data_IF_579229036198
#
_entry.id   IF_579229036198
#
_cell.length_a   1.000
_cell.length_b   1.000
_cell.length_c   1.000
_cell.angle_alpha   90.00
_cell.angle_beta   90.00
_cell.angle_gamma   90.00
#
_symmetry.space_group_name_H-M   'P 1'
#
loop_
_entity.id
_entity.type
_entity.pdbx_description
1 polymer ?
#
# COMPACT_ATOMS: atom_id res chain seq x y z
N UNK A 1 -26.22 -2.31 -1.32
CA UNK A 1 -26.55 -3.71 -0.57
C UNK A 1 -25.91 -4.27 0.50
N UNK A 2 -24.17 -3.79 0.66
CA UNK A 2 -23.16 -4.26 1.36
C UNK A 2 -23.50 -4.28 2.70
N UNK A 3 -23.21 -2.58 2.78
CA UNK A 3 -23.44 -1.72 3.93
C UNK A 3 -24.42 -1.93 4.78
N UNK A 4 -25.71 -2.39 4.22
CA UNK A 4 -26.47 -2.57 5.68
C UNK A 4 -26.36 -3.56 6.31
N UNK A 5 -25.64 -4.72 5.47
CA UNK A 5 -25.74 -6.21 6.24
C UNK A 5 -24.50 -6.30 7.10
N UNK A 6 -23.31 -5.60 6.26
CA UNK A 6 -22.30 -5.36 6.67
C UNK A 6 -22.30 -4.25 8.48
N UNK A 7 -23.17 -3.53 8.67
CA UNK A 7 -23.84 -3.10 9.60
C UNK A 7 -24.41 -3.71 10.50
N UNK A 8 -25.58 -4.38 10.37
CA UNK A 8 -26.18 -5.29 10.92
C UNK A 8 -25.36 -6.49 11.43
N UNK A 9 -24.13 -6.78 10.92
CA UNK A 9 -23.24 -7.62 10.92
C UNK A 9 -22.53 -6.99 12.38
N UNK A 10 -21.82 -5.97 12.55
CA UNK A 10 -20.98 -4.99 13.19
C UNK A 10 -22.01 -5.07 14.28
N UNK A 11 -23.37 -4.54 14.65
CA UNK A 11 -23.89 -4.47 15.68
C UNK A 11 -24.41 -5.41 16.20
N UNK A 12 -24.51 -6.66 15.80
CA UNK A 12 -24.44 -7.87 16.91
C UNK A 12 -23.11 -8.14 17.26
N UNK A 13 -21.77 -7.88 17.01
CA UNK A 13 -20.75 -8.49 17.47
C UNK A 13 -20.58 -7.99 19.45
N UNK A 14 -20.00 -9.20 19.55
CA UNK A 14 -20.18 -8.93 21.06
C UNK A 14 -19.52 -8.34 21.77
N UNK A 15 -19.75 -6.72 22.11
CA UNK A 15 -19.41 -5.89 23.32
C UNK A 15 -18.92 -5.85 24.76
N UNK A 16 -17.65 -7.25 24.32
CA UNK A 16 -17.00 -8.06 25.55
C UNK A 16 -15.99 -6.35 25.43
N UNK A 17 -15.76 -5.31 26.47
CA UNK A 17 -15.03 -4.59 27.01
C UNK A 17 -13.49 -4.62 26.67
N UNK A 18 -13.35 -6.08 26.74
CA UNK A 18 -11.74 -6.48 26.26
C UNK A 18 -11.50 -7.11 24.67
N UNK A 19 -12.43 -6.90 23.95
CA UNK A 19 -12.12 -7.70 22.23
C UNK A 19 -12.16 -6.50 21.73
N UNK A 20 -10.73 -5.81 21.73
CA UNK A 20 -10.35 -4.57 21.01
C UNK A 20 -10.30 -4.61 19.53
N UNK A 21 -10.39 -5.40 19.40
CA UNK A 21 -10.83 -6.04 17.72
C UNK A 21 -12.70 -5.57 17.48
N UNK A 22 -13.39 -5.81 17.77
CA UNK A 22 -15.01 -5.32 18.07
C UNK A 22 -15.18 -3.84 17.83
N UNK A 23 -14.34 -3.24 19.01
CA UNK A 23 -14.47 -1.76 19.06
C UNK A 23 -13.76 -1.13 18.01
N UNK A 24 -12.71 -1.74 17.30
CA UNK A 24 -11.97 -1.03 16.43
C UNK A 24 -12.62 -1.46 14.89
N UNK A 25 -13.63 -2.46 14.22
CA UNK A 25 -14.31 -2.59 13.91
C UNK A 25 -15.97 -1.56 13.67
N UNK A 26 -16.33 -1.41 14.80
CA UNK A 26 -17.51 -0.28 15.19
C UNK A 26 -17.11 1.32 14.86
N UNK A 27 -16.50 1.25 15.32
CA UNK A 27 -15.65 2.68 15.14
C UNK A 27 -15.30 3.25 13.79
N UNK A 28 -14.68 1.90 13.23
CA UNK A 28 -14.05 2.18 11.61
C UNK A 28 -15.44 2.14 10.92
N UNK A 29 -16.85 1.39 11.25
CA UNK A 29 -18.00 1.69 10.62
C UNK A 29 -18.22 2.77 10.62
N UNK A 30 -18.32 3.43 12.10
CA UNK A 30 -19.13 4.44 12.14
C UNK A 30 -18.56 5.56 11.77
N UNK A 31 -17.24 5.63 11.18
CA UNK A 31 -16.27 6.53 10.89
C UNK A 31 -16.55 6.67 9.15
N UNK A 32 -16.50 5.42 8.76
CA UNK A 32 -16.95 5.42 7.16
C UNK A 32 -18.03 5.94 6.91
N UNK A 33 -19.22 5.53 7.80
CA UNK A 33 -20.40 6.59 7.73
C UNK A 33 -21.01 8.10 8.05
N UNK A 34 -20.18 8.72 9.03
CA UNK A 34 -19.70 9.71 9.16
C UNK A 34 -18.88 10.49 7.93
N UNK A 35 -18.27 10.45 7.21
CA UNK A 35 -17.63 10.38 6.00
C UNK A 35 -18.23 10.47 5.21
N UNK A 36 -18.85 9.69 4.56
CA UNK A 36 -20.32 9.40 3.39
C UNK A 36 -21.06 10.68 3.66
N UNK A 37 -21.53 10.97 5.32
CA UNK A 37 -21.96 12.04 5.33
C UNK A 37 -21.61 13.58 4.62
N UNK A 38 -20.47 13.53 5.12
CA UNK A 38 -19.77 14.75 5.23
C UNK A 38 -19.52 14.62 3.41
N UNK A 39 -19.18 13.82 2.95
CA UNK A 39 -18.95 13.63 1.16
C UNK A 39 -20.45 14.23 0.57
N UNK A 40 -21.64 13.29 1.06
CA UNK A 40 -22.79 14.09 0.36
C UNK A 40 -23.05 15.47 0.35
N UNK A 41 -22.60 15.56 1.94
CA UNK A 41 -22.99 17.43 2.47
C UNK A 41 -21.77 18.39 1.20
N UNK A 42 -21.07 18.22 1.08
CA UNK A 42 -19.90 18.43 0.03
C UNK A 42 -20.51 18.67 -1.14
N UNK A 43 -21.58 17.31 -1.93
CA UNK A 43 -21.71 17.58 -2.90
C UNK A 43 -22.77 18.15 -3.01
N UNK A 44 -23.95 17.69 -2.06
CA UNK A 44 -25.34 18.66 -2.32
C UNK A 44 -25.43 19.98 -2.05
N UNK A 45 -24.09 21.21 -1.32
CA UNK A 45 -24.73 22.09 -0.52
C UNK A 45 -23.58 22.89 -1.66
N UNK A 46 -24.01 23.69 -2.39
CA UNK A 46 -22.87 24.43 -3.24
C UNK A 46 -22.47 26.19 -2.00
N UNK A 47 -21.33 26.56 -2.62
CA UNK A 47 -20.52 27.30 -1.93
C UNK A 47 -20.12 28.50 -3.05
N UNK A 48 -20.56 29.97 -2.07
CA UNK A 48 -19.79 30.94 -3.06
C UNK A 48 -19.12 31.61 -2.28
N UNK A 49 -18.41 31.57 -0.84
CA UNK A 49 -17.59 32.21 -0.31
C UNK A 49 -16.43 31.30 -0.15
N UNK A 50 -15.28 32.00 -0.09
CA UNK A 50 -13.85 31.63 0.04
C UNK A 50 -13.65 30.83 1.08
N UNK A 51 -13.76 30.88 2.23
CA UNK A 51 -13.74 30.60 3.77
C UNK A 51 -14.75 29.19 3.53
N UNK A 52 -15.73 29.18 3.05
CA UNK A 52 -16.79 27.82 3.05
C UNK A 52 -16.12 27.07 2.10
N UNK A 53 -15.73 27.31 0.37
CA UNK A 53 -15.03 26.46 -0.07
C UNK A 53 -13.56 25.95 0.47
N UNK A 54 -12.92 26.30 1.66
CA UNK A 54 -11.66 26.07 1.97
C UNK A 54 -12.03 25.13 3.20
N UNK A 55 -12.90 25.09 3.97
CA UNK A 55 -13.44 24.61 5.03
C UNK A 55 -13.76 23.24 4.31
N UNK A 56 -14.79 22.89 3.16
CA UNK A 56 -15.32 21.99 2.74
C UNK A 56 -14.28 21.11 1.82
N UNK A 57 -13.77 21.57 1.24
CA UNK A 57 -12.08 21.43 0.47
C UNK A 57 -11.15 20.68 1.57
N UNK A 58 -10.90 21.32 2.60
CA UNK A 58 -10.00 20.41 3.91
C UNK A 58 -10.59 19.37 4.67
N UNK A 59 -12.28 19.64 4.80
CA UNK A 59 -12.78 18.20 5.69
C UNK A 59 -13.12 17.29 4.62
N UNK A 60 -12.91 17.80 3.12
CA UNK A 60 -13.24 16.59 2.48
C UNK A 60 -11.90 15.45 2.38
N UNK A 61 -11.10 16.21 2.04
CA UNK A 61 -9.25 15.89 2.17
C UNK A 61 -8.76 14.74 3.30
N UNK A 62 -9.06 15.47 4.88
CA UNK A 62 -9.05 14.89 5.53
C UNK A 62 -10.16 14.02 6.13
N UNK A 63 -11.33 13.98 5.44
CA UNK A 63 -12.50 12.75 5.85
C UNK A 63 -12.01 11.55 4.34
N UNK A 64 -11.76 11.98 3.69
CA UNK A 64 -11.52 10.64 2.78
C UNK A 64 -10.26 9.80 2.90
N UNK A 65 -8.87 10.36 3.53
CA UNK A 65 -7.65 9.89 4.34
C UNK A 65 -8.18 9.07 5.64
N UNK A 66 -8.71 9.38 6.24
CA UNK A 66 -9.79 9.06 7.79
C UNK A 66 -10.33 7.96 7.36
N UNK A 67 -11.18 8.33 6.35
CA UNK A 67 -12.23 6.60 5.65
C UNK A 67 -11.26 5.63 5.12
N UNK A 68 -10.01 6.03 4.62
CA UNK A 68 -9.44 4.83 4.18
C UNK A 68 -8.49 4.21 5.05
N UNK A 69 -8.10 4.80 6.40
CA UNK A 69 -7.67 4.45 7.09
C UNK A 69 -9.15 3.43 8.24
N UNK A 70 -10.04 3.77 8.25
CA UNK A 70 -11.51 3.42 8.87
C UNK A 70 -11.48 1.80 8.20
N UNK A 71 -11.13 2.03 6.47
CA UNK A 71 -11.19 0.63 5.65
C UNK A 71 -10.36 -0.37 5.98
N UNK A 72 -9.13 0.07 5.79
CA UNK A 72 -8.35 -1.02 6.82
C UNK A 72 -8.32 -1.38 8.17
N UNK A 73 -8.73 0.01 9.19
CA UNK A 73 -8.98 -0.51 10.38
C UNK A 73 -10.22 -1.99 10.39
N UNK A 74 -11.49 -1.72 9.89
CA UNK A 74 -12.64 -2.65 9.54
C UNK A 74 -12.27 -3.90 9.59
N UNK A 75 -11.35 -3.81 7.94
CA UNK A 75 -10.75 -4.91 7.53
C UNK A 75 -10.21 -5.96 8.86
N UNK A 76 -9.24 -5.12 9.18
CA UNK A 76 -8.36 -6.09 10.34
C UNK A 76 -9.47 -6.23 12.02
N UNK A 77 -10.32 -5.23 11.93
CA UNK A 77 -11.72 -5.75 13.14
C UNK A 77 -12.40 -6.85 12.91
N UNK A 78 -12.93 -6.88 12.01
CA UNK A 78 -14.06 -7.63 11.05
C UNK A 78 -12.93 -9.32 10.67
N UNK A 79 -12.00 -9.27 10.36
CA UNK A 79 -11.41 -10.62 9.54
C UNK A 79 -9.95 -10.74 10.40
N UNK A 80 -9.62 -9.84 11.50
CA UNK A 80 -8.09 -10.00 12.11
C UNK A 80 -7.08 -9.71 10.84
N UNK A 81 -7.31 -9.62 9.50
CA UNK A 81 -6.00 -9.43 8.50
C UNK A 81 -6.59 -8.38 7.50
N UNK A 82 -5.74 -7.48 7.25
CA UNK A 82 -5.72 -6.63 6.13
C UNK A 82 -6.08 -7.37 4.72
N UNK A 83 -6.28 -8.37 4.41
CA UNK A 83 -6.13 -9.35 2.92
C UNK A 83 -7.30 -8.14 1.79
N UNK A 84 -8.02 -8.15 2.81
CA UNK A 84 -9.49 -7.78 1.82
C UNK A 84 -9.16 -6.39 1.06
N UNK A 85 -8.09 -5.47 1.47
CA UNK A 85 -7.87 -3.65 1.28
C UNK A 85 -6.38 -3.91 0.80
N UNK A 86 -6.27 -3.20 -0.18
CA UNK A 86 -5.05 -2.78 -1.06
C UNK A 86 -5.09 -1.15 -1.80
N UNK A 87 -5.20 -0.14 -1.24
CA UNK A 87 -6.17 0.95 -1.51
C UNK A 87 -4.70 1.45 -2.40
N UNK A 88 -3.33 1.19 -1.53
CA UNK A 88 -2.11 1.85 -2.48
C UNK A 88 -1.87 1.10 -3.89
N UNK A 89 -2.84 0.24 -4.25
CA UNK A 89 -3.12 0.00 -5.44
C UNK A 89 -3.19 0.54 -6.27
N UNK A 90 -4.68 1.49 -6.03
CA UNK A 90 -5.29 2.28 -6.75
C UNK A 90 -4.11 3.80 -6.36
N UNK A 91 -3.81 4.01 -8.14
CA UNK A 91 -3.02 5.36 -8.00
C UNK A 91 -3.61 6.51 -7.86
N UNK A 92 -4.91 6.67 -7.85
CA UNK A 92 -5.83 8.16 -7.69
C UNK A 92 -5.83 8.03 -5.91
N UNK A 93 -5.61 7.03 -5.31
CA UNK A 93 -5.99 7.01 -4.05
C UNK A 93 -4.91 7.14 -3.58
N UNK A 94 -3.79 6.32 -3.72
CA UNK A 94 -2.85 6.42 -3.25
C UNK A 94 -2.06 7.87 -3.42
N UNK A 95 -2.34 8.42 -4.36
CA UNK A 95 -1.84 9.75 -4.43
C UNK A 95 -2.22 10.87 -3.41
N UNK A 96 -3.42 10.52 -2.68
CA UNK A 96 -4.22 11.28 -2.21
C UNK A 96 -3.73 11.52 -0.26
N UNK A 97 -2.06 10.65 0.15
CA UNK A 97 -1.76 10.79 1.08
C UNK A 97 -0.49 11.98 0.97
N UNK A 98 -0.47 12.09 -0.48
CA UNK A 98 0.74 13.00 -0.70
C UNK A 98 -0.21 14.17 -0.58
N UNK A 99 -1.39 14.25 -1.45
CA UNK A 99 -2.31 15.75 -1.54
C UNK A 99 -2.53 15.96 -0.19
N UNK A 100 -2.68 15.50 0.83
CA UNK A 100 -3.36 16.22 2.21
C UNK A 100 -2.42 15.85 2.92
N UNK A 101 -1.46 15.61 2.40
CA UNK A 101 0.25 15.97 3.43
C UNK A 101 0.35 17.34 2.53
N UNK A 102 0.56 17.70 1.90
CA UNK A 102 1.06 19.16 1.19
C UNK A 102 -0.11 19.63 0.96
N UNK A 103 -1.49 19.74 1.67
CA UNK A 103 -2.52 21.07 1.97
C UNK A 103 -2.80 21.06 2.89
N UNK A 104 -2.75 19.80 4.00
CA UNK A 104 -3.90 19.84 5.25
C UNK A 104 -2.48 19.50 6.17
N UNK A 105 -2.13 18.59 6.16
CA UNK A 105 -1.44 17.87 7.19
C UNK A 105 0.19 18.76 7.45
N UNK A 106 0.87 18.65 6.40
CA UNK A 106 2.39 19.47 6.86
C UNK A 106 2.51 21.16 5.22
N UNK A 107 1.93 21.49 5.31
CA UNK A 107 1.93 22.59 4.39
C UNK A 107 3.02 23.17 4.38
N UNK A 108 3.28 23.43 5.82
CA UNK A 108 4.18 24.97 6.21
C UNK A 108 5.83 24.42 6.41
N UNK A 109 6.07 23.73 6.20
CA UNK A 109 7.50 22.62 6.53
C UNK A 109 7.18 21.03 6.46
N UNK A 110 7.97 20.60 5.22
CA UNK A 110 8.41 19.44 5.14
C UNK A 110 9.70 19.07 4.77
N UNK A 111 10.16 18.12 5.96
CA UNK A 111 11.40 17.85 5.77
C UNK A 111 12.02 16.81 5.38
N UNK A 112 12.61 17.29 3.97
CA UNK A 112 13.37 16.25 3.21
C UNK A 112 14.92 15.60 3.87
N UNK A 113 14.97 14.22 3.39
CA UNK A 113 16.06 13.69 4.28
C UNK A 113 17.40 14.17 3.85
N UNK A 114 17.63 14.58 2.65
CA UNK A 114 18.78 15.33 1.96
C UNK A 114 19.33 16.59 2.87
N UNK A 115 18.50 17.15 4.06
CA UNK A 115 18.14 18.15 4.85
C UNK A 115 17.58 19.49 3.80
N UNK A 116 16.85 18.82 2.63
CA UNK A 116 15.68 19.62 1.98
C UNK A 116 14.64 20.25 2.68
N UNK A 117 14.26 21.69 2.78
CA UNK A 117 12.58 21.81 2.96
C UNK A 117 11.23 22.16 2.13
N UNK A 118 10.12 22.00 2.24
CA UNK A 118 8.92 21.89 1.63
C UNK A 118 8.46 22.73 2.37
N UNK A 119 7.71 23.15 1.18
CA UNK A 119 6.73 24.40 1.44
C UNK A 119 5.53 24.33 0.26
N UNK A 120 4.48 23.67 0.59
CA UNK A 120 2.77 24.04 -0.12
C UNK A 120 2.25 25.31 -0.15
N UNK A 121 1.84 25.71 -1.11
CA UNK A 121 1.30 26.97 -1.43
C UNK A 121 -0.20 26.79 -2.46
N UNK A 122 -1.31 27.10 -1.39
CA UNK A 122 -2.73 26.66 -2.02
C UNK A 122 -2.99 27.93 -3.19
N UNK A 123 -3.03 28.04 -4.11
CA UNK A 123 -3.50 28.58 -5.21
C UNK A 123 -4.75 29.21 -4.81
N UNK A 124 -5.70 30.22 -4.36
CA UNK A 124 -6.81 30.43 -4.05
C UNK A 124 -7.77 30.73 -4.99
N UNK A 125 -7.10 31.34 -5.68
CA UNK A 125 -8.24 32.27 -7.26
C UNK A 125 -8.79 31.09 -8.32
N UNK A 126 -7.58 29.87 -8.40
CA UNK A 126 -8.57 29.07 -9.08
C UNK A 126 -9.03 27.98 -8.39
N UNK A 127 -9.42 28.49 -7.03
CA UNK A 127 -9.89 27.14 -6.04
C UNK A 127 -11.41 26.88 -6.25
N UNK A 128 -12.06 26.08 -6.49
CA UNK A 128 -13.48 25.81 -6.26
C UNK A 128 -13.94 24.54 -6.05
N UNK A 129 -15.05 24.17 -5.59
CA UNK A 129 -15.48 22.74 -5.09
C UNK A 129 -15.05 21.37 -6.29
N UNK A 130 -14.91 22.00 -7.38
CA UNK A 130 -14.39 20.59 -8.27
C UNK A 130 -12.94 20.55 -7.66
N UNK A 131 -12.25 21.28 -7.62
CA UNK A 131 -10.48 21.42 -7.58
C UNK A 131 -9.68 22.44 -6.68
N UNK A 132 -8.91 22.03 -6.61
CA UNK A 132 -7.21 22.96 -6.08
C UNK A 132 -6.41 22.88 -6.98
N UNK A 133 -5.82 24.11 -6.78
CA UNK A 133 -4.51 23.92 -7.45
C UNK A 133 -3.40 24.59 -6.56
N UNK A 134 -2.06 23.77 -6.11
CA UNK A 134 -1.27 24.51 -5.04
C UNK A 134 0.49 24.34 -6.04
N UNK A 135 1.23 25.05 -5.54
CA UNK A 135 2.90 25.50 -5.62
C UNK A 135 3.23 24.14 -4.79
N UNK A 136 4.41 23.02 -5.11
CA UNK A 136 5.45 22.98 -3.51
C UNK A 136 6.42 23.53 -3.85
N UNK A 137 6.86 24.08 -3.36
CA UNK A 137 8.50 24.95 -3.45
C UNK A 137 9.50 23.69 -2.45
N UNK A 138 10.34 23.64 -3.39
CA UNK A 138 11.48 22.25 -2.91
C UNK A 138 12.60 22.37 -2.53
N UNK A 139 13.09 23.29 -1.58
CA UNK A 139 14.47 24.07 -1.38
C UNK A 139 15.94 22.91 -1.09
N UNK A 140 16.51 22.71 -1.64
CA UNK A 140 17.72 21.91 -1.88
C UNK A 140 18.94 22.72 -1.64
N UNK A 141 20.07 21.65 -0.84
CA UNK A 141 21.37 23.09 -0.63
C UNK A 141 21.78 23.97 -1.74
N UNK A 142 21.26 23.02 -3.23
CA UNK A 142 21.80 24.13 -4.34
C UNK A 142 20.95 24.61 -4.78
N UNK A 143 19.51 24.24 -5.48
CA UNK A 143 18.63 24.22 -6.10
C UNK A 143 17.05 24.45 -5.73
N UNK A 144 16.27 25.01 -6.33
CA UNK A 144 15.03 24.85 -5.79
C UNK A 144 14.33 24.10 -7.15
N UNK A 145 13.66 23.57 -6.67
CA UNK A 145 12.35 22.85 -7.81
C UNK A 145 10.99 23.92 -7.23
N UNK A 146 9.86 23.70 -8.27
CA UNK A 146 9.09 24.45 -7.97
C UNK A 146 7.73 23.04 -8.79
N UNK A 147 6.92 22.25 -8.07
CA UNK A 147 5.86 21.66 -8.89
C UNK A 147 4.80 22.02 -8.48
N UNK A 148 3.94 22.95 -9.59
CA UNK A 148 2.73 22.95 -10.28
C UNK A 148 1.47 21.60 -9.49
N UNK A 149 0.95 21.30 -8.93
CA UNK A 149 -0.11 20.08 -8.74
C UNK A 149 -1.83 20.88 -8.81
N UNK A 150 -1.75 20.09 -9.70
CA UNK A 150 -3.88 20.67 -9.97
C UNK A 150 -5.06 19.25 -10.04
N UNK A 151 -5.48 19.12 -8.67
CA UNK A 151 -6.30 18.15 -7.80
C UNK A 151 -8.04 18.38 -8.41
N UNK A 152 -8.59 17.44 -9.05
CA UNK A 152 -9.80 17.47 -9.44
C UNK A 152 -10.75 16.43 -8.12
N UNK A 153 -11.81 16.72 -7.67
CA UNK A 153 -12.10 15.99 -6.52
C UNK A 153 -13.00 15.21 -6.92
N UNK A 154 -13.83 15.42 -8.19
CA UNK A 154 -14.31 14.00 -8.71
C UNK A 154 -14.16 12.99 -8.88
N UNK A 155 -12.74 12.80 -9.72
CA UNK A 155 -11.96 11.76 -9.56
C UNK A 155 -11.99 10.80 -8.08
N UNK A 156 -11.05 11.37 -6.88
CA UNK A 156 -10.72 11.14 -5.81
C UNK A 156 -12.33 10.32 -5.56
N UNK A 157 -13.31 11.12 -5.59
CA UNK A 157 -14.33 10.18 -4.81
C UNK A 157 -15.34 9.69 -5.26
N UNK A 158 -14.87 9.73 -6.87
CA UNK A 158 -15.38 8.40 -8.20
C UNK A 158 -14.70 7.34 -7.83
N UNK A 159 -13.55 7.22 -7.53
CA UNK A 159 -12.54 6.19 -7.17
C UNK A 159 -12.74 5.46 -5.45
N UNK A 160 -12.69 6.43 -4.82
CA UNK A 160 -13.24 6.06 -3.35
C UNK A 160 -14.45 5.36 -3.29
N UNK A 161 -15.67 5.95 -3.67
CA UNK A 161 -16.94 5.26 -3.23
C UNK A 161 -16.88 3.77 -4.19
N UNK A 162 -16.28 4.12 -5.77
CA UNK A 162 -15.81 2.22 -5.94
C UNK A 162 -14.94 1.43 -5.59
N UNK A 163 -14.13 1.62 -4.71
CA UNK A 163 -13.13 0.73 -3.47
C UNK A 163 -13.88 0.45 -2.43
N UNK A 164 -14.47 1.53 -1.76
CA UNK A 164 -15.37 1.16 -0.64
C UNK A 164 -16.25 0.02 -0.78
N UNK A 165 -16.72 0.25 -1.88
CA UNK A 165 -17.65 -0.81 -1.58
C UNK A 165 -17.10 -1.88 -1.95
N UNK A 166 -16.52 -2.48 -3.44
CA UNK A 166 -15.53 -3.55 -3.68
C UNK A 166 -14.85 -4.05 -2.20
N UNK A 167 -13.78 -3.13 -1.43
CA UNK A 167 -13.47 -3.66 -0.16
C UNK A 167 -15.10 -4.08 1.02
N UNK A 168 -16.11 -3.37 0.98
CA UNK A 168 -17.22 -3.80 2.00
C UNK A 168 -17.89 -5.07 1.35
N UNK A 169 -17.64 -5.13 0.30
CA UNK A 169 -18.35 -6.91 -0.59
C UNK A 169 -17.88 -7.60 -0.35
N UNK A 170 -16.49 -8.16 -0.41
CA UNK A 170 -15.48 -8.88 -0.37
C UNK A 170 -15.00 -9.10 1.60
N UNK A 171 -14.78 -7.73 2.49
CA UNK A 171 -15.34 -8.17 3.19
C UNK A 171 -16.48 -9.19 4.23
N UNK A 172 -17.69 -8.62 3.60
CA UNK A 172 -18.88 -9.50 3.90
C UNK A 172 -19.06 -10.86 3.03
N UNK A 173 -18.43 -11.02 2.15
CA UNK A 173 -18.64 -12.36 1.46
C UNK A 173 -17.76 -13.43 2.47
N UNK A 174 -16.20 -12.37 2.63
CA UNK A 174 -15.71 -13.92 3.58
C UNK A 174 -16.07 -14.05 4.95
N UNK A 175 -17.01 -13.24 5.85
CA UNK A 175 -18.02 -13.26 6.50
C UNK A 175 -18.91 -14.17 7.06
N UNK A 176 -19.57 -14.40 5.93
CA UNK A 176 -21.10 -15.29 5.65
C UNK A 176 -20.44 -16.86 4.83
N UNK A 177 -18.88 -16.40 4.13
CA UNK A 177 -17.95 -18.01 4.13
C UNK A 177 -18.48 -18.77 5.18
N UNK A 178 -18.90 -20.49 4.90
CA UNK A 178 -18.45 -21.08 5.99
C UNK A 178 -17.12 -21.65 6.37
N UNK A 179 -16.36 -22.21 6.70
CA UNK A 179 -15.28 -22.64 6.86
C UNK A 179 -15.32 -23.68 5.90
N UNK A 180 -14.12 -22.90 4.68
CA UNK A 180 -13.97 -24.22 4.10
C UNK A 180 -12.46 -24.71 3.78
N UNK A 181 -12.18 -25.97 3.64
CA UNK A 181 -10.99 -26.53 3.81
C UNK A 181 -10.41 -26.31 1.66
N UNK A 182 -10.18 -25.76 1.62
CA UNK A 182 -9.91 -25.78 0.16
C UNK A 182 -8.59 -26.73 -0.43
N UNK A 183 -7.94 -26.74 -1.73
CA UNK A 183 -6.29 -27.61 -1.70
C UNK A 183 -5.62 -26.17 -1.97
N UNK A 184 -6.37 -24.84 -1.88
CA UNK A 184 -5.66 -23.58 -2.20
C UNK A 184 -3.83 -23.45 -1.62
N UNK A 185 -4.13 -24.07 -0.21
CA UNK A 185 -2.23 -23.99 0.35
C UNK A 185 -1.61 -25.18 -0.27
N UNK A 186 -2.61 -26.30 -0.66
CA UNK A 186 -1.46 -27.17 -1.46
C UNK A 186 -1.00 -26.98 -2.62
N UNK A 187 -2.06 -26.10 -3.64
CA UNK A 187 -1.32 -25.68 -4.63
C UNK A 187 -0.59 -24.31 -4.65
N UNK A 188 -0.37 -23.85 -3.24
CA UNK A 188 0.46 -22.71 -3.20
C UNK A 188 1.89 -23.48 -2.95
N UNK A 189 1.60 -24.44 -2.02
CA UNK A 189 3.07 -24.89 -1.64
C UNK A 189 3.76 -25.47 -3.08
N UNK A 190 3.03 -26.43 -3.71
CA UNK A 190 3.41 -26.79 -5.16
C UNK A 190 4.17 -25.53 -6.08
N UNK A 191 3.59 -24.80 -5.82
CA UNK A 191 3.35 -23.27 -6.61
C UNK A 191 5.36 -22.65 -5.80
N UNK A 192 5.48 -22.90 -4.75
CA UNK A 192 6.31 -22.67 -3.44
C UNK A 192 7.60 -23.51 -3.97
N UNK A 193 7.54 -24.78 -4.53
CA UNK A 193 8.77 -25.77 -4.98
C UNK A 193 8.57 -25.56 -6.87
N UNK A 194 8.09 -25.01 -7.78
CA UNK A 194 8.09 -25.23 -9.26
C UNK A 194 8.10 -23.97 -9.62
N UNK A 195 7.34 -23.24 -9.13
CA UNK A 195 7.42 -21.36 -9.67
C UNK A 195 6.05 -21.73 -11.40
N UNK A 196 5.75 -22.71 -10.93
CA UNK A 196 5.00 -22.89 -12.53
C UNK A 196 3.80 -21.64 -12.82
N UNK A 197 3.81 -20.90 -13.23
CA UNK A 197 2.49 -20.26 -13.90
C UNK A 197 1.36 -20.77 -13.76
N UNK A 198 0.94 -21.78 -14.51
CA UNK A 198 -0.29 -22.49 -14.46
C UNK A 198 -0.51 -22.54 -13.18
N UNK A 199 -0.41 -23.48 -12.03
CA UNK A 199 -0.43 -23.60 -10.81
C UNK A 199 -0.87 -21.98 -10.09
N UNK A 200 -0.43 -20.68 -10.44
CA UNK A 200 -0.73 -19.62 -9.94
C UNK A 200 -1.97 -19.09 -10.62
N UNK A 201 -2.06 -19.33 -12.19
CA UNK A 201 -3.22 -19.09 -12.37
C UNK A 201 -4.49 -19.68 -11.93
N UNK A 202 -4.72 -21.20 -11.88
CA UNK A 202 -5.73 -21.96 -11.03
C UNK A 202 -5.77 -21.43 -9.94
N UNK A 203 -4.47 -21.38 -9.13
CA UNK A 203 -4.60 -21.06 -7.72
C UNK A 203 -5.19 -19.46 -7.41
N UNK A 204 -5.65 -18.86 -8.31
CA UNK A 204 -6.44 -17.38 -8.41
C UNK A 204 -7.54 -17.49 -8.81
N UNK A 205 -7.73 -18.57 -10.16
CA UNK A 205 -9.24 -18.94 -10.13
C UNK A 205 -9.92 -19.41 -9.05
N UNK A 206 -9.27 -20.86 -8.68
CA UNK A 206 -10.12 -21.26 -7.41
C UNK A 206 -10.27 -20.36 -5.95
N UNK A 207 -9.17 -19.52 -5.69
CA UNK A 207 -9.61 -18.42 -4.64
C UNK A 207 -10.82 -17.34 -4.87
N UNK A 208 -11.14 -17.14 -6.68
CA UNK A 208 -11.90 -16.20 -6.81
C UNK A 208 -13.09 -16.75 -6.49
N UNK A 209 -13.25 -18.40 -7.09
CA UNK A 209 -14.74 -18.68 -6.77
C UNK A 209 -14.77 -18.70 -5.63
N UNK A 210 -14.41 -19.30 -4.69
CA UNK A 210 -14.06 -20.06 -3.60
C UNK A 210 -14.79 -18.78 -2.25
N UNK A 211 -14.27 -17.19 -2.72
CA UNK A 211 -14.52 -16.07 -1.62
C UNK A 211 -15.05 -15.10 -2.34
N UNK A 212 -15.59 -15.53 -3.53
CA UNK A 212 -16.52 -14.65 -4.50
C UNK A 212 -16.15 -13.33 -4.49
N UNK A 213 -14.76 -13.14 -4.58
CA UNK A 213 -14.38 -11.77 -4.77
C UNK A 213 -14.37 -11.11 -6.23
N UNK A 214 -14.60 -9.80 -6.17
CA UNK A 214 -14.59 -9.22 -7.20
C UNK A 214 -13.82 -9.32 -8.08
N UNK A 215 -14.25 -9.43 -9.55
CA UNK A 215 -12.88 -9.43 -10.81
C UNK A 215 -11.80 -8.09 -10.33
N UNK A 216 -13.03 -6.62 -10.16
CA UNK A 216 -12.15 -5.22 -9.87
C UNK A 216 -11.70 -5.36 -9.04
N UNK A 217 -11.24 -6.39 -7.99
CA UNK A 217 -10.87 -6.13 -6.32
C UNK A 217 -9.25 -5.83 -6.19
N UNK A 218 -9.27 -4.98 -5.42
CA UNK A 218 -7.57 -4.85 -5.58
C UNK A 218 -7.07 -5.90 -4.35
N UNK A 219 -8.06 -7.21 -3.81
CA UNK A 219 -7.58 -8.29 -2.51
C UNK A 219 -6.01 -8.55 -2.94
N UNK A 220 -5.80 -8.45 -1.82
CA UNK A 220 -3.55 -8.70 -1.43
C UNK A 220 -3.51 -9.89 -2.21
N UNK A 221 -4.32 -10.62 -1.77
CA UNK A 221 -4.08 -12.05 -2.70
C UNK A 221 -3.59 -11.67 -4.18
N UNK A 222 -4.39 -11.29 -4.72
CA UNK A 222 -4.47 -11.19 -6.49
C UNK A 222 -3.07 -10.00 -6.36
N UNK A 223 -3.16 -8.80 -6.14
CA UNK A 223 -2.19 -7.93 -5.87
C UNK A 223 -0.81 -9.13 -6.00
N UNK A 224 -0.52 -9.76 -4.59
CA UNK A 224 0.50 -10.66 -4.81
C UNK A 224 0.66 -12.13 -5.92
N UNK A 225 -0.32 -12.05 -6.56
CA UNK A 225 -0.19 -13.11 -7.64
C UNK A 225 0.14 -12.11 -8.80
N UNK A 226 -0.17 -11.19 -8.96
CA UNK A 226 0.31 -10.29 -9.94
C UNK A 226 1.73 -9.82 -9.99
N UNK A 227 2.40 -9.59 -8.75
CA UNK A 227 3.28 -9.29 -8.57
C UNK A 227 4.63 -10.75 -8.94
N UNK A 228 3.78 -11.77 -8.81
CA UNK A 228 4.44 -13.03 -9.21
C UNK A 228 4.81 -13.70 -9.99
N UNK A 229 3.56 -13.07 -10.67
CA UNK A 229 3.47 -13.50 -12.37
C UNK A 229 4.57 -12.53 -13.29
N UNK A 230 4.87 -11.32 -12.66
CA UNK A 230 6.20 -10.58 -13.29
C UNK A 230 7.18 -11.17 -12.73
N UNK A 231 7.31 -11.35 -12.08
CA UNK A 231 8.69 -12.30 -11.12
C UNK A 231 8.66 -13.75 -11.69
N UNK A 232 7.89 -14.51 -12.03
CA UNK A 232 8.35 -16.06 -13.11
C UNK A 232 8.77 -15.69 -14.46
N UNK A 233 7.95 -14.37 -14.90
CA UNK A 233 8.57 -14.08 -16.21
C UNK A 233 9.82 -13.66 -16.31
N UNK A 234 10.19 -12.62 -15.41
CA UNK A 234 11.35 -11.92 -14.89
C UNK A 234 12.99 -12.66 -14.90
N UNK A 235 13.19 -12.81 -15.96
CA UNK A 235 15.14 -13.55 -16.27
C UNK A 235 16.04 -12.24 -16.98
N UNK A 236 17.23 -12.16 -16.30
CA UNK A 236 18.41 -11.08 -16.32
C UNK A 236 19.55 -12.09 -16.54
N UNK A 237 20.36 -11.32 -16.88
CA UNK A 237 21.60 -11.83 -18.07
C UNK A 237 22.40 -12.37 -16.30
N UNK A 238 22.69 -11.54 -15.40
CA UNK A 238 23.16 -11.57 -14.23
C UNK A 238 22.54 -12.59 -13.14
N UNK A 239 23.70 -13.48 -12.78
CA UNK A 239 22.78 -15.05 -12.20
C UNK A 239 23.03 -14.28 -10.95
N UNK A 240 23.52 -13.26 -9.89
CA UNK A 240 22.84 -12.58 -8.73
C UNK A 240 21.58 -12.36 -8.91
N UNK A 241 21.63 -11.42 -9.70
CA UNK A 241 20.04 -10.79 -10.08
C UNK A 241 19.14 -12.19 -10.32
N UNK A 242 19.05 -13.01 -10.86
CA UNK A 242 18.38 -14.20 -11.16
C UNK A 242 17.93 -14.92 -9.71
N UNK A 243 19.15 -15.21 -8.72
CA UNK A 243 19.05 -15.15 -7.34
C UNK A 243 17.90 -15.00 -6.61
N UNK A 244 17.96 -13.25 -6.55
CA UNK A 244 17.64 -12.43 -5.74
C UNK A 244 16.09 -12.89 -6.21
N UNK A 245 15.96 -12.26 -7.42
CA UNK A 245 14.51 -12.69 -8.43
C UNK A 245 13.53 -14.35 -7.53
N UNK A 246 14.40 -15.15 -7.47
CA UNK A 246 13.94 -16.54 -7.22
C UNK A 246 13.64 -16.51 -5.91
N UNK A 247 14.57 -15.45 -4.90
CA UNK A 247 14.03 -15.69 -3.61
C UNK A 247 12.73 -14.64 -3.18
N UNK A 248 12.74 -13.59 -4.13
CA UNK A 248 11.50 -12.55 -3.81
C UNK A 248 10.21 -14.08 -4.29
N UNK A 249 9.93 -14.34 -5.85
CA UNK A 249 9.39 -15.16 -6.03
C UNK A 249 8.77 -16.34 -4.59
N UNK A 250 9.56 -16.55 -4.53
CA UNK A 250 9.68 -18.12 -2.82
C UNK A 250 9.15 -16.84 -1.75
N UNK A 251 9.73 -15.94 -1.51
CA UNK A 251 8.70 -15.04 -0.69
C UNK A 251 7.38 -14.26 -0.65
N UNK A 252 6.93 -13.85 -2.18
CA UNK A 252 5.80 -13.90 -2.83
C UNK A 252 4.96 -15.29 -2.31
N UNK A 253 5.05 -16.19 -2.79
CA UNK A 253 4.21 -17.70 -2.99
C UNK A 253 4.00 -17.68 -1.54
N UNK A 254 5.40 -17.92 -0.68
CA UNK A 254 5.13 -18.17 1.10
C UNK A 254 4.04 -16.82 1.56
N UNK A 255 3.83 -15.81 1.16
CA UNK A 255 2.67 -15.23 2.09
C UNK A 255 1.61 -14.88 0.96
N UNK A 256 1.52 -15.45 0.08
CA UNK A 256 0.32 -15.76 -0.54
C UNK A 256 0.07 -17.37 0.20
N UNK A 257 0.93 -17.96 0.58
CA UNK A 257 0.29 -19.67 1.60
C UNK A 257 -0.36 -18.86 2.79
N UNK A 258 0.70 -18.47 3.69
CA UNK A 258 0.04 -17.95 4.50
C UNK A 258 -1.37 -16.95 4.90
N UNK A 259 -1.78 -15.98 3.51
CA UNK A 259 -2.73 -15.67 3.45
C UNK A 259 -4.02 -16.90 3.18
N UNK A 260 -3.53 -17.84 2.70
CA UNK A 260 -5.09 -19.09 2.25
C UNK A 260 -5.15 -19.70 3.51
N UNK A 261 -3.70 -19.55 4.41
CA UNK A 261 -3.78 -20.88 5.62
C UNK A 261 -4.69 -19.98 6.80
N UNK A 262 -4.58 -18.75 6.85
CA UNK A 262 -4.71 -17.59 7.79
C UNK A 262 -6.77 -17.06 7.40
N UNK A 263 -6.99 -17.21 6.01
CA UNK A 263 -8.66 -17.64 5.72
C UNK A 263 -9.20 -18.60 6.08
N UNK A 264 -8.52 -19.95 6.22
CA UNK A 264 -9.11 -20.93 5.93
C UNK A 264 -9.07 -21.73 7.52
N UNK A 265 -8.36 -20.80 8.66
CA UNK A 265 -7.86 -20.95 10.10
C UNK A 265 -7.21 -22.54 10.12
N UNK A 266 -6.08 -22.86 9.22
CA UNK A 266 -5.47 -23.68 9.19
C UNK A 266 -4.25 -23.69 9.51
N UNK A 267 -3.81 -24.36 9.95
CA UNK A 267 -1.83 -24.22 10.23
C UNK A 267 -1.52 -25.35 9.37
N UNK A 268 -0.05 -24.62 8.67
CA UNK A 268 0.69 -25.28 7.54
C UNK A 268 2.02 -25.28 8.01
N UNK A 269 3.01 -25.64 6.75
CA UNK A 269 4.20 -25.83 7.35
C UNK A 269 4.82 -24.40 7.16
N UNK A 270 5.85 -23.89 7.76
CA UNK A 270 7.09 -23.02 7.51
C UNK A 270 7.60 -22.99 5.94
N UNK A 271 7.25 -21.96 4.87
CA UNK A 271 8.01 -21.96 4.10
C UNK A 271 8.88 -20.83 3.74
N UNK A 272 10.03 -22.17 4.31
CA UNK A 272 11.76 -20.97 4.32
C UNK A 272 12.61 -21.18 3.30
N UNK A 273 13.01 -19.83 2.87
CA UNK A 273 13.80 -19.91 1.34
C UNK A 273 15.28 -19.05 2.23
N UNK A 274 16.36 -19.46 1.60
CA UNK A 274 17.72 -19.13 2.19
C UNK A 274 17.89 -17.28 1.26
N UNK A 275 18.15 -16.68 2.59
CA UNK A 275 18.68 -15.66 2.01
C UNK A 275 19.91 -15.27 0.85
N UNK A 276 19.49 -14.34 -0.33
CA UNK A 276 20.56 -14.58 -1.08
C UNK A 276 21.78 -13.90 -0.38
N UNK A 277 23.04 -14.59 -0.77
CA UNK A 277 24.54 -13.53 -0.24
C UNK A 277 24.12 -11.90 -0.68
N UNK A 278 23.94 -11.39 -1.79
CA UNK A 278 23.90 -10.06 -2.17
C UNK A 278 23.26 -9.19 -1.39
N UNK A 279 21.93 -9.86 -0.46
CA UNK A 279 20.80 -9.32 0.38
C UNK A 279 21.36 -9.18 1.72
N UNK A 280 21.95 -10.71 1.70
CA UNK A 280 22.80 -10.76 3.68
C UNK A 280 24.19 -9.76 3.42
N UNK A 281 24.76 -9.36 2.54
CA UNK A 281 25.44 -8.37 2.59
C UNK A 281 25.32 -6.96 2.36
N UNK A 282 23.91 -6.87 1.68
CA UNK A 282 23.50 -5.59 1.77
C UNK A 282 22.66 -5.23 3.47
N UNK A 283 22.08 -6.19 4.15
CA UNK A 283 21.97 -6.55 5.17
C UNK A 283 23.21 -5.77 6.32
N UNK A 284 24.46 -6.26 5.94
CA UNK A 284 25.89 -6.00 6.85
C UNK A 284 25.91 -4.84 6.38
N UNK A 285 26.22 -4.28 5.42
CA UNK A 285 26.30 -2.87 5.00
C UNK A 285 25.82 -2.07 5.25
N UNK A 286 24.12 -2.43 5.57
CA UNK A 286 23.13 -1.58 6.54
C UNK A 286 23.48 -1.52 8.15
N UNK A 287 23.72 -2.80 8.83
CA UNK A 287 24.49 -2.70 10.09
C UNK A 287 25.79 -1.71 10.34
N UNK A 288 26.69 -2.04 9.37
CA UNK A 288 27.50 -0.71 9.29
C UNK A 288 27.08 0.86 9.40
N UNK A 289 26.40 0.99 8.51
CA UNK A 289 25.76 2.22 8.07
C UNK A 289 24.80 2.89 9.15
N UNK A 290 24.24 2.50 9.90
CA UNK A 290 22.86 2.13 10.74
C UNK A 290 21.92 3.52 10.75
N UNK A 291 23.33 4.50 11.30
CA UNK A 291 22.42 5.77 11.61
C UNK A 291 21.61 6.22 10.52
N UNK A 292 22.73 6.56 9.58
CA UNK A 292 22.56 7.16 8.41
C UNK A 292 21.82 6.38 7.58
N UNK A 293 21.80 5.14 6.92
CA UNK A 293 21.40 4.10 5.50
C UNK A 293 20.01 4.48 6.72
N UNK A 294 19.85 3.34 7.76
CA UNK A 294 18.04 3.39 7.79
C UNK A 294 16.96 4.41 7.74
N UNK A 295 17.12 5.37 7.11
CA UNK A 295 16.49 6.74 6.94
C UNK A 295 16.46 6.41 5.57
N UNK A 296 17.27 5.86 4.59
CA UNK A 296 17.18 5.95 3.41
C UNK A 296 16.53 5.30 2.70
N UNK A 297 16.44 3.94 3.41
CA UNK A 297 16.10 2.74 2.88
C UNK A 297 14.31 3.01 2.87
N UNK A 298 13.81 3.56 3.72
CA UNK A 298 12.78 3.91 3.86
C UNK A 298 11.70 3.52 2.35
N UNK A 299 12.06 4.41 1.66
CA UNK A 299 11.80 4.99 0.25
C UNK A 299 11.86 4.36 -0.75
N UNK A 300 13.26 3.51 -0.85
CA UNK A 300 13.58 2.73 -1.95
C UNK A 300 12.57 1.69 -2.89
N UNK A 301 11.52 1.28 -1.84
CA UNK A 301 10.57 0.20 -2.30
C UNK A 301 9.72 1.42 -3.31
N UNK A 302 9.48 2.40 -3.49
CA UNK A 302 8.12 3.18 -3.93
C UNK A 302 8.86 4.12 -4.93
N UNK A 303 8.89 3.69 -6.00
CA UNK A 303 9.69 3.91 -7.27
C UNK A 303 8.81 5.81 -7.63
N UNK A 304 7.61 6.28 -6.98
CA UNK A 304 6.85 7.59 -7.49
C UNK A 304 7.22 8.27 -5.95
N UNK A 305 7.64 7.77 -4.85
CA UNK A 305 8.48 8.57 -4.10
C UNK A 305 9.57 9.71 -4.33
N UNK A 306 8.91 10.64 -3.96
CA UNK A 306 9.69 12.18 -4.54
C UNK A 306 11.09 11.82 -3.95
N UNK A 307 11.52 11.24 -3.09
CA UNK A 307 12.69 10.44 -2.36
C UNK A 307 13.47 9.54 -3.12
N UNK A 308 12.94 8.99 -4.04
CA UNK A 308 13.20 7.07 -4.15
C UNK A 308 14.92 7.71 -5.08
N UNK A 309 15.11 8.25 -5.71
CA UNK A 309 15.86 8.51 -6.18
C UNK A 309 17.54 8.73 -5.81
N UNK A 310 16.99 10.23 -4.55
CA UNK A 310 18.01 10.66 -3.93
C UNK A 310 18.72 9.75 -2.88
N UNK A 311 17.53 8.85 -2.55
CA UNK A 311 17.82 8.13 -1.57
C UNK A 311 18.43 7.34 -1.44
N UNK A 312 18.46 6.70 -2.66
CA UNK A 312 19.45 5.35 -3.92
C UNK A 312 21.11 6.31 -3.70
N UNK A 313 21.20 7.56 -4.06
CA UNK A 313 22.23 8.13 -4.84
C UNK A 313 23.25 8.32 -3.31
N UNK A 314 22.26 8.47 -2.63
CA UNK A 314 23.13 9.05 -0.94
C UNK A 314 23.45 7.17 -0.30
N UNK A 315 22.37 6.46 -0.43
CA UNK A 315 23.27 4.84 0.22
C UNK A 315 24.24 4.32 -1.20
N UNK A 316 24.54 4.70 -2.20
CA UNK A 316 25.39 4.46 -2.84
C UNK A 316 27.07 5.07 -2.20
N UNK A 317 26.43 6.40 -2.22
CA UNK A 317 27.74 7.36 -1.79
C UNK A 317 28.38 6.79 0.05
N UNK A 318 27.36 5.82 0.59
CA UNK A 318 28.10 5.78 1.67
C UNK A 318 29.46 4.06 1.49
N UNK A 319 29.46 4.00 0.46
CA UNK A 319 30.75 3.23 -0.24
C UNK A 319 30.15 1.57 0.15
N UNK A 320 29.20 1.35 -0.80
CA UNK A 320 28.56 -0.06 -0.57
C UNK A 320 30.10 -0.74 -0.65
N UNK A 321 30.18 -2.77 -0.39
CA UNK A 321 30.62 -3.61 -1.29
C UNK A 321 30.46 -3.43 -2.59
N UNK A 322 31.44 -3.45 -3.81
CA UNK A 322 30.92 -4.06 -5.08
C UNK A 322 29.32 -4.58 -5.07
N UNK A 323 28.78 -5.62 -4.83
CA UNK A 323 27.95 -6.89 -5.08
C UNK A 323 26.61 -5.80 -4.58
N UNK A 324 27.12 -5.03 -3.47
CA UNK A 324 25.71 -3.91 -3.01
C UNK A 324 25.28 -3.10 -3.78
N UNK A 325 26.76 -2.45 -4.15
CA UNK A 325 26.49 -0.71 -4.94
C UNK A 325 26.00 -1.44 -6.42
N UNK A 326 26.31 -2.58 -7.16
CA UNK A 326 25.91 -3.00 -8.37
C UNK A 326 24.13 -3.25 -8.26
N UNK A 327 23.68 -4.30 -7.24
CA UNK A 327 22.06 -4.27 -6.54
C UNK A 327 21.44 -2.78 -6.45
N UNK A 328 21.70 -2.08 -5.70
CA UNK A 328 21.67 -0.60 -5.72
C UNK A 328 21.72 0.22 -7.49
N UNK A 329 22.59 0.06 -8.05
CA UNK A 329 22.71 0.89 -9.62
C UNK A 329 21.68 0.07 -10.29
N UNK A 330 21.46 -1.25 -10.22
CA UNK A 330 20.12 -2.23 -10.85
C UNK A 330 19.06 -1.61 -10.66
N UNK A 331 18.67 -0.86 -9.36
CA UNK A 331 17.62 -0.20 -8.79
C UNK A 331 17.23 0.95 -9.30
N UNK A 332 18.51 1.17 -9.52
CA UNK A 332 18.34 2.90 -9.73
C UNK A 332 17.88 3.45 -11.32
N UNK A 333 18.58 1.92 -12.01
CA UNK A 333 18.51 1.95 -13.74
C UNK A 333 17.61 1.81 -14.19
N UNK A 334 16.46 0.76 -13.25
CA UNK A 334 15.06 0.14 -13.34
C UNK A 334 13.99 1.04 -13.61
N UNK A 335 13.16 1.16 -14.91
CA UNK A 335 12.39 1.82 -15.20
C UNK A 335 10.77 0.60 -14.59
N UNK A 336 10.76 -0.27 -14.65
CA UNK A 336 9.87 -0.74 -14.22
C UNK A 336 9.51 -0.58 -11.98
N UNK A 337 8.35 0.23 -12.03
CA UNK A 337 7.63 0.50 -10.86
C UNK A 337 7.49 -0.87 -9.83
N UNK A 338 7.39 -2.11 -10.43
CA UNK A 338 7.14 -3.31 -10.17
C UNK A 338 8.32 -3.97 -9.96
N UNK A 339 9.09 -3.79 -10.71
CA UNK A 339 10.47 -4.71 -10.44
C UNK A 339 11.17 -3.55 -9.04
N UNK A 340 11.54 -2.18 -9.03
CA UNK A 340 11.97 -1.58 -8.12
C UNK A 340 11.21 -1.97 -6.74
N UNK A 341 9.67 -2.17 -6.68
CA UNK A 341 8.65 -2.56 -5.28
C UNK A 341 9.10 -3.58 -4.92
N UNK A 342 9.41 -4.96 -5.90
CA UNK A 342 9.49 -5.83 -5.30
C UNK A 342 11.08 -6.12 -4.51
N UNK A 343 12.33 -5.58 -5.19
CA UNK A 343 13.70 -5.76 -4.74
C UNK A 343 13.80 -4.50 -3.47
N UNK A 344 13.12 -3.48 -3.46
CA UNK A 344 12.90 -2.25 -2.59
C UNK A 344 12.41 -2.99 -1.42
N UNK A 345 11.12 -3.56 -1.26
CA UNK A 345 10.60 -4.32 -0.26
C UNK A 345 11.03 -5.50 0.28
N UNK A 346 12.20 -6.17 -0.25
CA UNK A 346 13.30 -7.30 0.59
C UNK A 346 14.07 -6.38 1.16
N UNK A 347 15.12 -5.09 0.37
CA UNK A 347 16.11 -4.24 0.79
C UNK A 347 15.37 -3.76 2.02
N UNK A 348 14.22 -3.36 2.47
CA UNK A 348 13.46 -2.73 3.24
C UNK A 348 13.08 -3.55 4.83
N UNK A 349 13.51 -4.59 4.94
CA UNK A 349 12.93 -5.56 5.92
C UNK A 349 14.24 -5.82 6.61
N UNK A 350 15.31 -5.14 5.90
CA UNK A 350 16.42 -5.08 7.32
C UNK A 350 15.37 -4.46 8.57
N UNK A 351 15.87 -4.74 9.64
CA UNK A 351 16.08 -4.89 11.06
C UNK A 351 16.86 -4.26 12.02
N UNK A 352 16.97 -2.96 12.17
CA UNK A 352 17.77 -2.62 13.05
C UNK A 352 18.31 -3.31 14.79
N UNK A 353 19.00 -3.15 14.94
CA UNK A 353 19.87 -4.07 16.14
C UNK A 353 19.13 -3.23 17.69
N UNK A 354 17.88 -4.06 18.15
CA UNK A 354 17.43 -3.54 19.27
C UNK A 354 18.35 -3.54 20.62
#
# INVERSE_FOLDING_TARGET
MSLKKLKDYVNKLNKDEKNSNTYRAMSSFEMIENVDLMIKRYLDEPQDTKGAILLDVFGLLQGLFVAIDALYDLAIGLTQYKYHININSNPILHELKYIRNDIVGHPTHRTYFDGGTGFSILKTEPMSKDKIVYDTYIYLKNKVEVREKEVYFKELLENYEKEKDIILNDIYQYLIHSETKTNIPEKLYSLYETLNLDILNEVELLFREEYKVNQESKHRFFWRASLLKTLIDWHETDEKINRIILYISKVQVSKMYDMALDMEHRKGADLYTALPEVISDFYKFMRKHEKDALKLISNIHDFNHPLHQSDLIALMSLNPPKEVYHLLQYIKESDSKEKVYLIGSILKAYRPKK
#
